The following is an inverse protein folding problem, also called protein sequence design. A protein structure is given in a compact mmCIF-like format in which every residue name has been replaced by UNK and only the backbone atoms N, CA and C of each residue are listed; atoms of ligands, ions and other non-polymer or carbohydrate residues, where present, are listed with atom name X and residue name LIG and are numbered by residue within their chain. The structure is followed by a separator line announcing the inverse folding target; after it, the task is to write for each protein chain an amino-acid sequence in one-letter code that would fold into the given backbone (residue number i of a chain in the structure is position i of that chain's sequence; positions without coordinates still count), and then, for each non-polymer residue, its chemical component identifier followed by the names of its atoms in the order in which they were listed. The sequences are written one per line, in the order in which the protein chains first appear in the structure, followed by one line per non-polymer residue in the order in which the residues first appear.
data_IF_420617943934
#
_entry.id   IF_420617943934
#
_cell.length_a   1.000
_cell.length_b   1.000
_cell.length_c   1.000
_cell.angle_alpha   90.00
_cell.angle_beta   90.00
_cell.angle_gamma   90.00
#
_symmetry.space_group_name_H-M   'P 1'
#
loop_
_entity.id
_entity.type
_entity.pdbx_description
1 polymer ?
#
# COMPACT_ATOMS: atom_id res chain seq x y z
N UNK A 1 -42.12 -24.61 15.50
CA UNK A 1 -40.60 -24.45 14.73
C UNK A 1 -40.14 -23.41 13.76
N UNK A 2 -39.77 -22.37 14.58
CA UNK A 2 -39.18 -20.99 14.26
C UNK A 2 -37.71 -21.80 13.24
N UNK A 3 -37.46 -21.86 12.03
CA UNK A 3 -36.05 -22.57 11.50
C UNK A 3 -35.02 -21.20 12.07
N UNK A 4 -33.91 -21.74 12.78
CA UNK A 4 -33.29 -21.29 13.28
C UNK A 4 -32.23 -20.96 11.88
N UNK A 5 -32.30 -20.06 11.35
CA UNK A 5 -31.08 -19.61 10.04
C UNK A 5 -30.06 -19.74 10.64
N UNK A 6 -29.22 -20.64 10.04
CA UNK A 6 -27.58 -20.71 10.23
C UNK A 6 -27.36 -19.35 10.41
N UNK A 7 -25.91 -18.41 10.98
CA UNK A 7 -25.98 -17.22 11.51
C UNK A 7 -25.04 -17.38 10.20
N UNK A 8 -25.54 -15.81 9.28
CA UNK A 8 -24.70 -15.86 8.14
C UNK A 8 -23.55 -15.25 8.35
N UNK A 9 -22.75 -16.23 7.74
CA UNK A 9 -21.07 -16.29 7.70
C UNK A 9 -20.43 -14.99 7.34
N UNK A 10 -20.77 -13.49 8.02
CA UNK A 10 -20.10 -12.68 7.36
C UNK A 10 -18.95 -12.33 6.57
N UNK A 11 -18.84 -12.25 5.31
CA UNK A 11 -17.85 -12.12 4.52
C UNK A 11 -16.75 -10.83 5.21
N UNK A 12 -15.71 -10.82 4.80
CA UNK A 12 -14.46 -9.55 5.36
C UNK A 12 -15.63 -8.84 4.65
N UNK A 13 -15.46 -7.76 5.53
CA UNK A 13 -16.06 -6.36 5.38
C UNK A 13 -15.31 -5.69 4.77
N UNK A 14 -15.36 -4.86 3.18
CA UNK A 14 -14.56 -4.19 2.21
C UNK A 14 -13.32 -3.38 3.66
N UNK A 15 -14.05 -2.49 4.55
CA UNK A 15 -13.22 -1.54 5.63
C UNK A 15 -11.94 -2.60 6.17
N UNK A 16 -11.99 -3.77 6.56
CA UNK A 16 -11.18 -4.52 6.97
C UNK A 16 -10.00 -4.68 6.13
N UNK A 17 -10.76 -5.43 5.18
CA UNK A 17 -9.53 -5.50 3.83
C UNK A 17 -8.97 -4.47 3.34
N UNK A 18 -9.28 -3.15 3.60
CA UNK A 18 -8.84 -1.75 2.95
C UNK A 18 -7.81 -1.75 4.53
N UNK A 19 -8.15 -1.73 5.96
CA UNK A 19 -7.01 -1.58 6.96
C UNK A 19 -6.30 -2.75 6.44
N UNK A 20 -6.18 -3.75 6.80
CA UNK A 20 -5.34 -4.76 6.41
C UNK A 20 -4.23 -4.39 5.37
N UNK A 21 -4.71 -4.58 4.29
CA UNK A 21 -3.54 -4.18 2.95
C UNK A 21 -3.05 -2.94 3.11
N UNK A 22 -4.10 -1.81 3.64
CA UNK A 22 -2.97 -0.84 3.98
C UNK A 22 -1.55 -0.89 5.09
N UNK A 23 -1.82 -1.29 6.23
CA UNK A 23 -1.11 -1.76 6.99
C UNK A 23 0.10 -2.89 6.13
N UNK A 24 -0.35 -3.61 5.42
CA UNK A 24 0.37 -4.38 5.14
C UNK A 24 1.21 -3.83 3.92
N UNK A 25 1.19 -2.57 3.08
CA UNK A 25 1.55 -1.98 2.00
C UNK A 25 2.87 -1.15 2.88
N UNK A 26 2.44 -0.56 3.82
CA UNK A 26 3.35 0.65 4.61
C UNK A 26 3.99 -0.76 5.12
N UNK A 27 4.49 -1.83 5.39
CA UNK A 27 5.44 -2.70 6.65
C UNK A 27 6.34 -3.22 5.26
N UNK A 28 5.45 -3.84 4.31
CA UNK A 28 5.93 -4.47 3.11
C UNK A 28 6.98 -3.01 2.51
N UNK A 29 6.60 -1.99 1.90
CA UNK A 29 6.98 -1.19 1.56
C UNK A 29 8.75 -0.38 2.02
N UNK A 30 8.27 -0.41 3.88
CA UNK A 30 9.47 -0.35 4.78
C UNK A 30 10.33 -1.41 4.37
N UNK A 31 9.56 -2.50 4.90
CA UNK A 31 11.18 -3.75 4.92
C UNK A 31 11.29 -4.15 3.51
N UNK A 32 10.84 -4.00 2.45
CA UNK A 32 11.14 -4.08 1.13
C UNK A 32 12.41 -2.92 0.66
N UNK A 33 11.97 -1.63 1.02
CA UNK A 33 13.38 -0.58 0.82
C UNK A 33 14.71 -0.70 1.52
N UNK A 34 14.30 -1.08 3.34
CA UNK A 34 15.13 -1.42 3.56
C UNK A 34 15.98 -2.38 3.17
N UNK A 35 15.53 -3.42 3.04
CA UNK A 35 16.47 -5.15 2.28
C UNK A 35 17.10 -4.64 0.69
N UNK A 36 16.43 -4.02 0.25
CA UNK A 36 17.03 -3.63 -0.93
C UNK A 36 17.88 -2.33 -0.77
N UNK A 37 18.08 -1.74 -0.28
CA UNK A 37 19.14 -0.54 0.50
C UNK A 37 20.50 -1.37 0.64
N UNK A 38 20.18 -2.24 1.97
CA UNK A 38 21.33 -3.15 2.18
C UNK A 38 21.68 -3.90 1.17
N UNK A 39 21.08 -4.48 0.55
CA UNK A 39 21.78 -5.32 -1.13
C UNK A 39 22.38 -4.42 -2.14
N UNK A 40 21.86 -3.37 -2.23
CA UNK A 40 22.48 -2.29 -3.02
C UNK A 40 23.87 -1.07 -2.57
N UNK A 41 23.93 -0.98 -1.16
CA UNK A 41 24.31 -0.24 -0.59
C UNK A 41 24.17 1.03 -0.71
N UNK A 42 23.03 1.14 -1.08
CA UNK A 42 22.39 2.30 -1.88
C UNK A 42 21.66 3.48 -0.52
N UNK A 43 21.42 4.34 -0.53
CA UNK A 43 20.25 4.94 0.05
C UNK A 43 19.35 5.36 -0.58
N UNK A 44 18.45 5.12 0.19
CA UNK A 44 16.73 5.44 -0.13
C UNK A 44 16.70 6.74 -0.79
N UNK A 45 17.10 7.86 -0.46
CA UNK A 45 17.61 9.21 -0.71
C UNK A 45 18.57 9.63 -0.66
N UNK A 46 19.40 9.21 -1.75
CA UNK A 46 20.74 9.21 -2.00
C UNK A 46 21.18 11.21 -2.11
N UNK A 47 20.25 11.82 -1.86
CA UNK A 47 21.13 13.31 -2.05
C UNK A 47 21.62 13.85 -1.05
N UNK A 48 22.88 14.03 -0.51
CA UNK A 48 23.57 14.88 0.23
C UNK A 48 22.45 16.34 1.08
N UNK A 49 22.37 16.11 1.97
CA UNK A 49 22.12 17.43 2.90
C UNK A 49 21.01 17.56 3.21
N UNK A 50 19.50 16.52 2.10
CA UNK A 50 18.36 16.36 2.48
C UNK A 50 18.11 15.35 3.59
N UNK A 51 17.64 15.97 5.25
CA UNK A 51 17.39 14.85 6.16
C UNK A 51 16.14 13.90 5.78
N UNK A 52 15.91 13.50 6.76
CA UNK A 52 14.49 12.20 6.57
C UNK A 52 13.75 12.60 6.50
N UNK A 53 13.19 13.63 6.18
CA UNK A 53 11.77 14.12 6.27
C UNK A 53 11.01 13.98 4.77
N UNK A 54 11.71 13.85 4.15
CA UNK A 54 11.47 13.79 2.30
C UNK A 54 10.94 12.67 2.44
N UNK A 55 11.85 11.43 2.86
CA UNK A 55 11.82 10.27 3.01
C UNK A 55 10.32 9.30 3.56
N UNK A 56 10.12 10.28 4.82
CA UNK A 56 9.32 10.24 5.60
C UNK A 56 7.25 10.91 4.70
N UNK A 57 7.58 11.95 4.58
CA UNK A 57 6.53 12.22 3.65
C UNK A 57 6.47 11.58 2.39
N UNK A 58 7.05 10.98 1.83
CA UNK A 58 7.15 10.50 0.42
C UNK A 58 6.01 9.07 0.58
N UNK A 59 6.85 8.29 2.07
CA UNK A 59 6.26 7.14 2.41
C UNK A 59 4.61 7.56 2.91
N UNK A 60 4.02 8.26 3.81
CA UNK A 60 3.34 8.75 4.24
C UNK A 60 1.91 9.02 2.81
N UNK A 61 2.60 10.22 1.66
CA UNK A 61 1.82 10.53 0.88
C UNK A 61 1.22 8.99 -0.20
N UNK A 62 2.33 8.27 -0.52
CA UNK A 62 2.04 7.01 -0.58
C UNK A 62 1.35 6.05 -0.24
N UNK A 63 1.45 5.76 1.03
CA UNK A 63 0.73 5.01 1.91
C UNK A 63 -0.84 5.59 1.62
N UNK A 64 -1.46 6.76 1.83
CA UNK A 64 -2.45 7.89 1.78
C UNK A 64 -2.88 7.53 0.24
N UNK A 65 -2.46 7.87 -0.51
CA UNK A 65 -2.58 7.62 -2.25
C UNK A 65 -2.98 5.80 -2.48
N UNK A 66 -2.83 4.86 -1.64
CA UNK A 66 -2.53 4.10 -1.89
C UNK A 66 -4.12 3.65 -1.02
N UNK A 67 -3.99 3.50 -0.10
CA UNK A 67 -5.58 3.79 0.91
C UNK A 67 -6.79 4.08 0.13
N UNK A 68 -6.61 5.44 -0.24
CA UNK A 68 -7.42 6.06 -1.05
C UNK A 68 -7.64 5.25 -2.36
N UNK A 69 -7.14 5.29 -3.17
CA UNK A 69 -7.30 4.13 -4.75
C UNK A 69 -7.21 2.81 -4.49
N UNK A 70 -6.83 2.10 -3.63
CA UNK A 70 -7.94 0.77 -2.89
C UNK A 70 -9.01 0.85 -2.98
N UNK A 71 -9.38 2.11 -1.55
CA UNK A 71 -10.97 2.22 -1.30
C UNK A 71 -12.02 2.53 -2.15
N UNK A 72 -12.03 3.21 -3.24
CA UNK A 72 -12.52 3.88 -4.48
C UNK A 72 -12.52 2.32 -5.19
N UNK A 73 -11.58 1.53 -5.45
CA UNK A 73 -11.87 0.59 -6.41
C UNK A 73 -12.61 -0.56 -5.53
N UNK A 74 -12.69 -0.99 -4.15
CA UNK A 74 -12.94 -1.51 -3.08
C UNK A 74 -14.77 -1.37 -3.33
N UNK A 75 -14.95 0.05 -3.43
CA UNK A 75 -16.50 0.50 -2.98
C UNK A 75 -17.55 0.31 -4.17
N UNK A 76 -17.00 -0.30 -5.66
CA UNK A 76 -17.81 -0.61 -7.02
C UNK A 76 -18.43 -1.61 -6.35
N UNK A 77 -19.65 -1.72 -6.76
CA UNK A 77 -20.51 -3.38 -7.03
C UNK A 77 -19.61 -4.21 -7.84
N UNK A 78 -18.34 -4.30 -8.87
CA UNK A 78 -17.91 -5.08 -9.08
C UNK A 78 -16.21 -4.88 -9.26
N UNK A 79 -15.25 -4.79 -8.31
CA UNK A 79 -14.29 -4.72 -8.28
C UNK A 79 -13.37 -5.59 -8.88
N UNK A 80 -12.30 -4.66 -10.37
CA UNK A 80 -11.59 -4.71 -10.95
C UNK A 80 -9.91 -4.86 -10.60
N UNK A 81 -10.01 -6.31 -10.94
CA UNK A 81 -8.26 -6.23 -10.60
C UNK A 81 -7.52 -5.08 -11.24
N UNK A 82 -7.83 -4.11 -12.45
CA UNK A 82 -7.39 -3.07 -13.19
C UNK A 82 -6.94 -1.87 -11.67
N UNK A 83 -8.49 -1.88 -11.35
CA UNK A 83 -7.53 -1.25 -9.63
C UNK A 83 -6.80 -1.37 -9.12
N UNK A 84 -5.93 -2.58 -8.83
CA UNK A 84 -4.75 -2.87 -8.19
C UNK A 84 -3.59 -2.28 -9.18
N UNK A 85 -4.06 -2.31 -10.48
CA UNK A 85 -2.82 -1.24 -10.97
C UNK A 85 -2.78 0.15 -10.95
N UNK A 86 -3.56 1.05 -10.93
CA UNK A 86 -4.47 1.95 -10.97
C UNK A 86 -3.57 2.79 -9.19
N UNK A 87 -3.81 1.49 -8.51
CA UNK A 87 -3.86 1.76 -6.86
C UNK A 87 -1.53 2.14 -6.38
N UNK A 88 -1.43 0.91 -7.48
CA UNK A 88 -0.05 1.07 -7.43
C UNK A 88 0.79 2.53 -8.22
N UNK A 89 0.53 2.93 -9.58
CA UNK A 89 0.48 3.86 -10.32
C UNK A 89 0.24 5.29 -9.16
N UNK A 90 -1.04 5.08 -8.48
CA UNK A 90 -1.29 6.03 -7.61
C UNK A 90 -0.13 6.23 -6.53
N UNK A 91 0.51 5.16 -5.85
CA UNK A 91 1.16 4.99 -4.97
C UNK A 91 2.76 5.70 -4.87
N UNK A 92 3.06 5.14 -6.44
CA UNK A 92 4.44 5.60 -7.03
C UNK A 92 4.22 7.05 -7.03
N UNK A 93 2.99 7.29 -7.78
CA UNK A 93 3.12 8.85 -7.89
C UNK A 93 2.69 10.04 -7.17
N UNK A 94 2.10 9.67 -5.72
CA UNK A 94 2.43 10.06 -4.74
C UNK A 94 3.38 10.04 -3.68
N UNK A 95 4.61 9.39 -4.06
CA UNK A 95 5.87 9.41 -3.23
C UNK A 95 6.97 10.32 -3.38
N UNK A 96 7.30 10.76 -4.76
CA UNK A 96 7.88 11.81 -5.30
C UNK A 96 6.91 13.28 -4.75
N UNK A 97 5.75 13.24 -4.80
CA UNK A 97 4.47 14.28 -4.67
C UNK A 97 5.45 14.32 -2.87
N UNK A 98 5.55 13.87 -2.37
CA UNK A 98 5.36 13.67 -0.70
C UNK A 98 7.37 14.38 -0.71
N UNK A 99 7.88 13.57 -1.30
CA UNK A 99 9.51 13.86 -1.41
C UNK A 99 9.61 15.35 -1.72
N UNK A 100 8.71 15.69 -2.60
CA UNK A 100 9.46 17.36 -3.07
C UNK A 100 8.76 18.11 -2.33
N UNK A 101 7.34 17.67 -1.44
CA UNK A 101 6.87 18.29 -0.44
C UNK A 101 7.73 18.75 0.12
N UNK A 102 8.25 17.67 1.16
CA UNK A 102 8.94 17.48 2.39
C UNK A 102 10.35 18.26 2.20
N UNK A 103 11.35 17.97 0.62
CA UNK A 103 12.05 18.83 0.28
C UNK A 103 12.38 20.17 0.71
N UNK A 104 10.97 21.01 0.33
CA UNK A 104 10.41 21.91 0.48
C UNK A 104 10.79 22.71 1.88
N UNK A 105 9.88 21.57 2.73
CA UNK A 105 9.45 22.19 4.19
C UNK A 105 11.12 22.25 4.91
N UNK A 106 11.71 20.65 4.05
CA UNK A 106 13.50 21.19 4.44
C UNK A 106 14.16 22.00 4.54
N UNK A 107 13.59 23.60 3.65
CA UNK A 107 14.42 24.27 3.13
C UNK A 107 15.16 24.05 1.97
N UNK A 108 14.50 23.05 1.29
CA UNK A 108 15.64 22.95 -0.11
C UNK A 108 14.99 24.39 -1.53
N UNK A 109 16.18 23.77 -2.20
CA UNK A 109 15.81 25.02 -3.30
C UNK A 109 15.10 24.33 -4.30
N UNK A 110 13.63 24.56 -5.33
CA UNK A 110 12.55 24.03 -5.71
C UNK A 110 13.44 23.89 -6.92
N UNK A 111 14.59 23.55 -7.40
CA UNK A 111 15.36 22.88 -7.96
C UNK A 111 16.11 21.60 -7.81
N UNK A 112 16.49 21.31 -6.27
CA UNK A 112 17.04 20.66 -5.68
C UNK A 112 16.29 19.39 -5.53
N UNK A 113 14.68 19.96 -4.57
CA UNK A 113 13.40 19.28 -4.75
C UNK A 113 12.72 18.72 -5.88
N UNK A 114 12.69 19.00 -6.80
CA UNK A 114 12.64 18.64 -8.11
C UNK A 114 13.42 17.40 -8.84
N UNK A 115 14.59 17.47 -8.47
CA UNK A 115 15.75 16.16 -8.89
C UNK A 115 15.69 15.38 -8.24
N UNK A 116 15.49 15.81 -6.15
CA UNK A 116 15.23 14.34 -5.32
C UNK A 116 13.83 13.20 -6.21
N UNK A 117 12.39 14.34 -6.41
CA UNK A 117 11.26 13.69 -6.45
C UNK A 117 11.91 13.31 -8.33
N UNK A 118 12.29 13.55 -9.13
CA UNK A 118 12.35 13.09 -10.36
C UNK A 118 13.32 11.61 -10.55
N UNK A 119 14.41 11.86 -9.72
CA UNK A 119 15.70 10.44 -9.12
C UNK A 119 14.92 8.95 -8.57
N UNK A 120 13.82 9.80 -7.80
CA UNK A 120 13.10 8.27 -7.17
C UNK A 120 12.36 7.95 -8.18
N UNK A 121 11.40 8.33 -9.37
CA UNK A 121 11.07 7.82 -10.27
C UNK A 121 11.79 6.69 -11.19
N UNK A 122 12.74 7.56 -11.45
CA UNK A 122 14.09 6.84 -12.80
C UNK A 122 14.97 5.46 -11.44
N UNK A 123 14.61 5.17 -10.52
CA UNK A 123 15.56 4.09 -9.64
C UNK A 123 14.64 3.33 -8.96
N UNK A 124 15.22 2.22 -8.48
CA UNK A 124 14.90 1.06 -7.90
C UNK A 124 13.92 1.43 -6.79
N UNK A 125 14.28 2.32 -6.19
CA UNK A 125 13.00 2.60 -5.24
C UNK A 125 11.72 2.80 -5.51
N UNK A 126 10.92 3.40 -7.16
CA UNK A 126 9.88 3.71 -7.53
C UNK A 126 9.58 1.89 -7.87
N UNK A 127 10.31 1.62 -8.23
CA UNK A 127 9.72 -0.67 -9.11
C UNK A 127 9.35 -1.03 -7.52
N UNK A 128 10.07 -1.13 -5.95
CA UNK A 128 10.30 -1.50 -5.41
C UNK A 128 8.29 -1.09 -4.65
N UNK A 129 8.34 0.31 -4.52
CA UNK A 129 6.80 0.90 -4.27
C UNK A 129 5.96 0.25 -5.26
N UNK A 130 5.88 0.61 -6.38
CA UNK A 130 4.92 -0.20 -7.35
C UNK A 130 4.45 -1.51 -7.05
N UNK A 131 5.45 -2.57 -6.96
CA UNK A 131 5.65 -4.01 -6.80
C UNK A 131 4.65 -4.01 -5.17
N UNK A 132 5.30 -3.96 -4.43
CA UNK A 132 4.57 -3.91 -3.01
C UNK A 132 3.27 -3.27 -3.14
N UNK A 133 3.01 -2.03 -3.72
CA UNK A 133 1.58 -1.34 -3.91
C UNK A 133 0.51 -2.27 -4.41
N UNK A 134 1.08 -3.05 -5.74
CA UNK A 134 0.32 -3.56 -6.30
C UNK A 134 0.45 -5.54 -5.83
N UNK A 135 0.88 -5.62 -5.16
CA UNK A 135 0.83 -7.20 -4.72
C UNK A 135 -0.67 -7.07 -3.59
N UNK A 136 0.17 -5.70 -2.78
CA UNK A 136 -0.76 -5.49 -1.36
C UNK A 136 -2.73 -4.99 -2.13
N UNK A 137 -2.51 -4.18 -3.06
CA UNK A 137 -3.90 -3.90 -3.64
C UNK A 137 -4.40 -4.77 -4.42
N UNK A 138 -4.00 -6.00 -5.17
CA UNK A 138 -4.22 -7.15 -6.01
C UNK A 138 -5.04 -8.40 -4.79
N UNK A 139 -4.15 -8.21 -3.45
CA UNK A 139 -4.69 -8.83 -2.50
C UNK A 139 -6.01 -8.44 -1.92
N UNK A 140 -6.02 -7.16 -1.79
CA UNK A 140 -7.18 -6.42 -1.29
C UNK A 140 -8.67 -6.94 -2.45
N UNK A 141 -8.31 -6.66 -3.43
CA UNK A 141 -9.15 -7.39 -4.35
C UNK A 141 -9.87 -8.45 -4.47
N UNK A 142 -8.94 -8.97 -4.45
CA UNK A 142 -8.99 -10.87 -4.23
C UNK A 142 -10.22 -11.26 -2.97
N UNK A 143 -9.46 -10.59 -2.20
CA UNK A 143 -10.38 -10.96 -1.03
C UNK A 143 -11.57 -10.52 -0.75
N UNK A 144 -12.01 -8.86 -1.50
CA UNK A 144 -13.03 -8.53 -1.78
C UNK A 144 -14.16 -9.73 -3.04
N UNK A 145 -13.48 -9.49 -3.91
CA UNK A 145 -14.34 -10.13 -4.92
C UNK A 145 -14.36 -11.89 -4.90
N UNK A 146 -13.73 -12.33 -4.11
CA UNK A 146 -13.29 -13.72 -3.79
C UNK A 146 -14.62 -14.35 -2.92
N UNK A 147 -15.10 -12.90 -1.80
CA UNK A 147 -15.93 -13.35 -0.81
C UNK A 147 -15.48 -14.16 0.09
N UNK A 148 -14.00 -14.15 0.72
CA UNK A 148 -13.41 -15.02 1.87
C UNK A 148 -13.79 -14.43 2.92
N UNK A 149 -14.27 -16.04 3.17
CA UNK A 149 -14.98 -16.08 4.60
C UNK A 149 -13.74 -16.08 5.62
N UNK A 150 -14.08 -15.93 6.62
CA UNK A 150 -13.04 -15.45 8.22
C UNK A 150 -12.55 -17.14 8.21
N UNK A 151 -10.88 -17.10 8.39
CA UNK A 151 -10.30 -18.34 8.66
C UNK A 151 -10.43 -18.49 9.59
N UNK A 152 -11.17 -19.73 9.73
CA UNK A 152 -11.47 -20.84 10.73
C UNK A 152 -10.67 -21.67 11.00
N UNK A 153 -10.03 -22.18 12.10
CA UNK A 153 -9.38 -23.28 12.42
C UNK A 153 -10.75 -24.74 12.74
N UNK A 154 -9.70 -26.35 12.11
CA UNK A 154 -10.51 -26.98 11.95
C UNK A 154 -11.37 -27.68 13.41
N UNK A 155 -10.34 -26.97 14.76
CA UNK A 155 -10.82 -27.35 16.17
C UNK A 155 -12.46 -26.42 16.23
N UNK A 156 -12.46 -25.50 15.42
CA UNK A 156 -13.41 -24.45 15.67
C UNK A 156 -15.10 -24.91 15.41
N UNK A 157 -14.89 -25.31 14.52
CA UNK A 157 -16.26 -26.54 14.63
C UNK A 157 -16.72 -27.67 14.87
N UNK A 158 -17.72 -26.79 15.97
CA UNK A 158 -18.26 -27.53 17.00
C UNK A 158 -18.93 -29.29 16.32
N UNK A 159 -19.49 -29.47 14.89
CA UNK A 159 -20.02 -30.11 13.92
C UNK A 159 -19.18 -31.63 13.56
N UNK A 160 -18.01 -31.29 14.17
CA UNK A 160 -17.06 -32.24 13.63
C UNK A 160 -16.54 -33.42 14.03
N UNK A 161 -17.52 -33.71 15.47
CA UNK A 161 -17.89 -35.08 16.31
C UNK A 161 -18.89 -35.92 15.67
#
# INVERSE_FOLDING_TARGET
MTADRPPEHGHVRPLVALGLVTAAFGALVICALGVTSLLLDEDVIAVPGLGQIPGVLGTVSAIGAFALAVWLTIRRAHPSYWGAAIAAVAAVMAYPLGVWFGALLGGADLAAAAGAAGGVLTSWVGVVIAASAFACAWAGVALVRTNARRPRWPWEDPDDE
#
